data_IF_214360614771
#
_entry.id   IF_214360614771
#
_cell.length_a   1.000
_cell.length_b   1.000
_cell.length_c   1.000
_cell.angle_alpha   90.00
_cell.angle_beta   90.00
_cell.angle_gamma   90.00
#
_symmetry.space_group_name_H-M   'P 1'
#
loop_
_entity.id
_entity.type
_entity.pdbx_description
1 polymer ?
#
# COMPACT_ATOMS: atom_id res chain seq x y z
N UNK A 1 37.65 -9.21 -58.72
CA UNK A 1 36.35 -9.33 -57.66
C UNK A 1 35.26 -10.03 -57.88
N UNK A 2 35.40 -10.93 -56.94
CA UNK A 2 34.87 -11.93 -56.46
C UNK A 2 33.64 -11.72 -56.28
N UNK A 3 32.40 -11.73 -56.88
CA UNK A 3 31.14 -12.33 -56.59
C UNK A 3 30.84 -13.11 -55.67
N UNK A 4 30.36 -13.17 -54.28
CA UNK A 4 29.74 -13.94 -54.03
C UNK A 4 28.01 -14.53 -53.75
N UNK A 5 27.73 -15.20 -54.47
CA UNK A 5 26.54 -15.37 -54.58
C UNK A 5 25.58 -16.26 -53.72
N UNK A 6 25.07 -15.67 -53.01
CA UNK A 6 23.73 -16.30 -52.37
C UNK A 6 23.32 -17.19 -52.38
N UNK A 7 22.98 -18.15 -51.89
CA UNK A 7 22.23 -19.29 -51.96
C UNK A 7 21.03 -18.85 -51.59
N UNK A 8 19.77 -19.20 -52.40
CA UNK A 8 18.55 -19.14 -52.29
C UNK A 8 17.90 -20.33 -51.19
N UNK A 9 18.79 -20.76 -50.81
CA UNK A 9 17.95 -22.21 -49.43
C UNK A 9 17.97 -21.16 -48.28
N UNK A 10 19.66 -20.08 -47.61
CA UNK A 10 19.08 -20.25 -46.60
C UNK A 10 18.00 -18.77 -46.24
N UNK A 11 17.46 -17.83 -47.22
CA UNK A 11 16.34 -17.51 -47.26
C UNK A 11 14.90 -18.37 -47.02
N UNK A 12 14.77 -19.22 -47.56
CA UNK A 12 13.47 -20.50 -47.35
C UNK A 12 13.78 -20.46 -45.75
N UNK A 13 14.50 -21.05 -45.06
CA UNK A 13 14.95 -21.69 -43.80
C UNK A 13 14.85 -19.91 -42.86
N UNK A 14 14.39 -19.12 -42.77
CA UNK A 14 14.19 -17.86 -42.61
C UNK A 14 13.19 -17.75 -42.35
N UNK A 15 12.00 -17.75 -43.58
CA UNK A 15 11.30 -17.53 -43.55
C UNK A 15 10.19 -18.99 -42.55
N UNK A 16 10.21 -19.75 -43.11
CA UNK A 16 9.97 -21.07 -42.09
C UNK A 16 9.60 -21.14 -40.80
N UNK A 17 10.84 -20.51 -40.23
CA UNK A 17 10.90 -20.09 -38.76
C UNK A 17 10.28 -19.05 -38.45
N UNK A 18 10.38 -18.42 -38.82
CA UNK A 18 9.52 -17.03 -38.72
C UNK A 18 8.11 -17.16 -38.70
N UNK A 19 7.34 -18.04 -39.57
CA UNK A 19 6.04 -18.93 -39.83
C UNK A 19 5.81 -19.30 -38.31
N UNK A 20 6.77 -20.31 -37.93
CA UNK A 20 6.70 -21.26 -36.93
C UNK A 20 6.19 -20.47 -35.68
N UNK A 21 6.89 -18.82 -35.14
CA UNK A 21 6.75 -18.17 -33.72
C UNK A 21 5.53 -17.33 -34.09
N UNK A 22 4.76 -17.20 -35.03
CA UNK A 22 3.66 -16.89 -35.59
C UNK A 22 2.53 -17.44 -34.88
N UNK A 23 2.58 -18.90 -35.40
CA UNK A 23 1.35 -19.73 -35.12
C UNK A 23 1.09 -19.85 -33.47
N UNK A 24 1.98 -19.35 -32.80
CA UNK A 24 2.30 -19.91 -31.64
C UNK A 24 1.16 -19.28 -30.42
N UNK A 25 0.63 -17.67 -30.65
CA UNK A 25 -0.26 -16.97 -29.78
C UNK A 25 -1.44 -16.54 -30.15
N UNK A 26 -2.01 -17.51 -30.86
CA UNK A 26 -3.52 -17.89 -30.78
C UNK A 26 -4.21 -18.77 -30.24
N UNK A 27 -3.60 -19.07 -28.90
CA UNK A 27 -4.94 -19.76 -28.00
C UNK A 27 -4.61 -19.30 -26.70
N UNK A 28 -6.16 -18.79 -26.46
CA UNK A 28 -7.06 -18.83 -25.41
C UNK A 28 -7.49 -17.22 -25.05
N UNK A 29 -8.60 -16.54 -25.83
CA UNK A 29 -9.54 -16.15 -25.47
C UNK A 29 -10.04 -16.72 -24.95
N UNK A 30 -10.29 -17.71 -23.50
CA UNK A 30 -11.45 -18.19 -23.13
C UNK A 30 -12.37 -17.15 -22.54
N UNK A 31 -12.99 -16.47 -23.23
CA UNK A 31 -14.13 -15.65 -22.21
C UNK A 31 -14.87 -16.39 -21.26
N UNK A 32 -14.30 -16.62 -20.14
CA UNK A 32 -14.74 -17.15 -19.02
C UNK A 32 -14.95 -15.42 -18.42
N UNK A 33 -16.01 -15.26 -18.43
CA UNK A 33 -16.97 -14.16 -17.69
C UNK A 33 -17.37 -15.32 -16.42
N UNK A 34 -16.17 -15.57 -15.22
CA UNK A 34 -16.37 -15.42 -14.35
C UNK A 34 -16.05 -13.93 -14.15
N UNK A 35 -17.38 -13.03 -13.75
CA UNK A 35 -17.78 -11.90 -12.61
C UNK A 35 -17.52 -12.34 -11.19
N UNK A 36 -16.00 -12.36 -11.07
CA UNK A 36 -15.29 -12.82 -9.67
C UNK A 36 -15.36 -11.12 -9.22
N UNK A 37 -16.69 -11.05 -8.72
CA UNK A 37 -16.91 -9.96 -7.80
C UNK A 37 -15.23 -10.22 -6.60
N UNK A 38 -14.89 -9.03 -7.02
CA UNK A 38 -13.39 -9.62 -5.52
C UNK A 38 -13.94 -9.81 -4.11
N UNK A 39 -13.20 -10.95 -4.17
CA UNK A 39 -13.40 -11.17 -3.13
C UNK A 39 -12.75 -9.98 -1.72
N UNK A 40 -13.91 -8.83 -1.06
CA UNK A 40 -13.33 -8.41 -0.37
C UNK A 40 -13.01 -8.99 1.24
N UNK A 41 -12.21 -9.04 1.38
CA UNK A 41 -11.45 -10.04 3.24
C UNK A 41 -11.47 -8.34 3.95
N UNK A 42 -11.22 -9.34 5.34
CA UNK A 42 -11.49 -8.33 6.43
C UNK A 42 -10.06 -8.15 6.61
N UNK A 43 -9.85 -7.05 7.28
CA UNK A 43 -8.17 -6.78 7.61
C UNK A 43 -8.01 -6.36 9.01
N UNK A 44 -6.53 -6.50 9.65
CA UNK A 44 -6.46 -6.36 10.95
C UNK A 44 -5.32 -5.15 10.76
N UNK A 45 -6.00 -4.63 11.36
CA UNK A 45 -5.56 -3.09 11.60
C UNK A 45 -4.58 -2.51 12.73
N UNK A 46 -3.23 -2.27 12.98
CA UNK A 46 -2.65 -1.52 14.11
C UNK A 46 -2.53 -0.08 13.94
N UNK A 47 -2.89 0.89 14.02
CA UNK A 47 -2.00 2.29 14.70
C UNK A 47 -1.27 2.33 15.25
N UNK A 48 -0.15 3.27 15.20
CA UNK A 48 0.79 3.60 15.69
C UNK A 48 1.40 5.20 16.28
N UNK A 49 1.94 5.42 17.32
CA UNK A 49 1.92 6.90 16.95
C UNK A 49 3.62 6.85 17.94
N UNK A 50 4.42 7.96 17.34
CA UNK A 50 6.07 8.13 18.50
C UNK A 50 6.33 9.30 18.14
N UNK A 51 6.58 9.98 19.62
CA UNK A 51 7.06 10.98 19.46
C UNK A 51 8.38 11.03 19.95
N UNK A 52 9.14 12.34 19.22
CA UNK A 52 10.95 12.53 20.26
C UNK A 52 10.22 12.41 21.42
N UNK A 53 11.39 12.40 22.30
CA UNK A 53 11.23 12.37 24.03
C UNK A 53 11.22 14.08 24.38
N UNK A 54 10.51 13.94 25.72
CA UNK A 54 10.26 15.39 26.13
C UNK A 54 9.09 15.74 25.80
N UNK A 55 8.67 15.08 24.33
CA UNK A 55 7.08 15.61 23.63
C UNK A 55 5.91 14.98 24.79
N UNK A 56 4.60 15.22 24.59
CA UNK A 56 3.80 14.47 25.04
C UNK A 56 2.53 14.10 23.98
N UNK A 57 2.29 12.95 23.71
CA UNK A 57 0.92 13.13 22.76
C UNK A 57 -0.19 12.92 23.95
N UNK A 58 -1.41 13.64 23.72
CA UNK A 58 -2.59 14.43 24.21
C UNK A 58 -3.64 12.84 23.79
N UNK A 59 -3.87 13.12 22.46
CA UNK A 59 -4.92 12.80 21.97
C UNK A 59 -4.24 11.77 20.36
N UNK A 60 -4.68 10.27 20.37
CA UNK A 60 -5.31 9.43 19.54
C UNK A 60 -6.58 9.38 18.85
N UNK A 61 -6.95 10.25 17.87
CA UNK A 61 -8.26 9.49 17.16
C UNK A 61 -7.73 8.16 16.10
N UNK A 62 -8.50 7.22 15.89
CA UNK A 62 -8.45 6.04 15.02
C UNK A 62 -9.38 5.24 14.44
N UNK A 63 -9.41 5.13 13.41
CA UNK A 63 -10.58 3.80 12.91
C UNK A 63 -11.05 3.57 11.45
N UNK A 64 -11.77 3.21 11.03
CA UNK A 64 -12.65 3.06 9.38
C UNK A 64 -13.70 3.41 9.66
N UNK A 65 -13.92 4.11 8.30
CA UNK A 65 -14.39 4.82 7.69
C UNK A 65 -14.83 6.10 8.69
N UNK A 66 -16.26 5.29 8.88
CA UNK A 66 -16.52 6.70 10.21
C UNK A 66 -17.13 6.00 11.95
N UNK A 67 -16.66 5.12 11.97
CA UNK A 67 -16.11 4.11 12.71
C UNK A 67 -14.88 4.69 13.65
N UNK A 68 -14.53 5.58 14.50
CA UNK A 68 -13.57 6.40 15.55
C UNK A 68 -13.99 5.49 16.71
N UNK A 69 -12.49 5.46 17.30
CA UNK A 69 -12.02 5.63 18.79
C UNK A 69 -11.35 6.94 18.96
N UNK A 70 -11.58 7.09 20.30
CA UNK A 70 -10.80 8.36 20.46
C UNK A 70 -9.78 7.89 22.02
N UNK A 71 -8.97 8.07 22.29
CA UNK A 71 -8.00 7.28 23.47
C UNK A 71 -7.11 8.96 23.78
N UNK A 72 -6.79 9.59 25.28
CA UNK A 72 -6.31 10.39 25.31
C UNK A 72 -5.18 10.32 26.35
N UNK A 73 -4.22 10.71 26.57
CA UNK A 73 -3.30 10.91 27.44
C UNK A 73 -2.23 9.49 27.24
N UNK A 74 -1.82 9.21 25.60
CA UNK A 74 -1.14 8.47 24.98
C UNK A 74 0.23 8.23 25.02
N UNK A 75 0.89 9.51 26.09
CA UNK A 75 2.80 9.61 26.30
C UNK A 75 3.34 9.50 24.95
N UNK A 76 4.49 9.32 25.47
CA UNK A 76 5.47 10.09 24.18
C UNK A 76 5.47 8.41 23.06
N UNK A 77 4.86 7.30 23.47
CA UNK A 77 4.23 6.24 22.18
C UNK A 77 3.80 5.42 22.59
N UNK A 78 2.79 5.47 21.26
CA UNK A 78 1.75 4.60 21.77
C UNK A 78 1.19 4.03 20.14
N UNK A 79 0.21 2.56 21.05
CA UNK A 79 -0.04 1.49 19.88
C UNK A 79 -1.41 1.10 20.23
N UNK A 80 -2.40 0.98 19.05
CA UNK A 80 -3.64 0.67 19.14
C UNK A 80 -3.85 -0.93 19.52
N UNK A 81 -5.11 -1.29 20.27
CA UNK A 81 -5.66 -2.69 19.76
C UNK A 81 -5.53 -2.73 18.49
N UNK A 82 -5.61 -4.21 18.13
CA UNK A 82 -5.55 -4.57 16.71
C UNK A 82 -7.69 -4.43 16.67
N UNK A 83 -7.78 -4.08 15.78
CA UNK A 83 -8.93 -3.91 15.35
C UNK A 83 -9.31 -4.51 14.02
N UNK A 84 -10.80 -5.40 13.98
CA UNK A 84 -10.96 -6.16 12.39
C UNK A 84 -11.88 -5.19 11.95
N UNK A 85 -11.16 -4.53 10.56
CA UNK A 85 -11.81 -3.46 9.52
C UNK A 85 -12.62 -4.56 8.61
N UNK A 86 -13.85 -4.59 8.44
CA UNK A 86 -15.22 -5.23 7.51
C UNK A 86 -14.62 -4.97 6.19
N UNK A 87 -14.52 -6.22 5.66
CA UNK A 87 -14.63 -6.38 3.84
C UNK A 87 -14.91 -5.26 3.09
N UNK A 88 -16.19 -4.46 3.80
CA UNK A 88 -16.45 -3.33 2.75
C UNK A 88 -16.07 -1.84 2.73
N UNK A 89 -15.11 -2.14 4.17
CA UNK A 89 -14.34 -0.75 4.73
C UNK A 89 -13.73 -0.20 3.67
N UNK A 90 -14.09 1.70 3.08
CA UNK A 90 -12.98 2.14 2.22
C UNK A 90 -11.57 2.49 2.75
N UNK A 91 -11.83 2.69 3.83
CA UNK A 91 -10.30 3.46 4.30
C UNK A 91 -10.28 3.27 5.83
N UNK A 92 -8.86 3.24 6.30
CA UNK A 92 -8.47 3.30 7.84
C UNK A 92 -7.97 4.93 7.49
N UNK A 93 -7.79 5.33 9.15
CA UNK A 93 -7.13 6.48 9.30
C UNK A 93 -6.84 6.41 10.93
N UNK A 94 -5.58 7.79 11.24
CA UNK A 94 -5.54 7.87 12.65
C UNK A 94 -4.77 9.46 12.44
N UNK A 95 -4.91 9.84 13.65
CA UNK A 95 -4.92 11.54 13.53
C UNK A 95 -4.03 11.43 14.85
N UNK A 96 -3.03 11.92 15.42
CA UNK A 96 -2.69 11.96 16.53
C UNK A 96 -2.29 13.63 17.07
N UNK A 97 -2.28 14.21 18.44
CA UNK A 97 -1.86 15.66 18.48
C UNK A 97 -1.70 15.52 20.00
N UNK A 98 -0.49 16.76 20.41
CA UNK A 98 0.52 16.80 21.36
C UNK A 98 1.55 17.56 21.05
N UNK A 99 1.79 18.05 22.24
CA UNK A 99 3.28 19.18 22.49
C UNK A 99 4.09 18.65 23.11
N UNK A 100 5.52 19.58 22.94
CA UNK A 100 6.81 18.89 23.33
C UNK A 100 7.41 20.66 23.02
N UNK A 101 9.47 20.60 22.78
CA UNK A 101 10.00 21.60 22.65
C UNK A 101 9.86 21.51 21.21
N UNK A 102 10.96 22.83 21.17
CA UNK A 102 10.71 23.42 19.22
C UNK A 102 10.81 22.11 18.01
N UNK A 103 11.94 21.67 18.61
CA UNK A 103 12.55 20.43 17.96
C UNK A 103 11.62 19.12 17.65
N UNK A 104 10.90 18.82 18.27
CA UNK A 104 9.84 18.09 18.74
C UNK A 104 9.23 17.38 17.44
N UNK A 105 9.29 16.24 17.36
CA UNK A 105 8.81 15.49 15.84
C UNK A 105 7.87 14.15 16.91
N UNK A 106 7.07 14.26 15.54
CA UNK A 106 5.86 13.13 15.61
C UNK A 106 5.80 12.02 14.76
N UNK A 107 5.64 10.79 14.56
CA UNK A 107 5.49 10.05 13.54
C UNK A 107 4.27 9.36 13.70
N UNK A 108 3.22 8.92 13.20
CA UNK A 108 2.31 8.09 12.63
C UNK A 108 2.05 7.22 12.02
N UNK A 109 2.05 6.00 12.25
CA UNK A 109 1.64 4.40 11.03
C UNK A 109 0.59 3.68 11.00
N UNK A 110 0.08 3.15 9.91
CA UNK A 110 -0.86 2.33 9.49
C UNK A 110 -0.08 1.33 9.15
N UNK A 111 -0.31 -0.03 10.35
CA UNK A 111 -0.20 -1.47 9.64
C UNK A 111 -1.55 -2.16 9.23
N UNK A 112 -1.71 -2.71 8.20
CA UNK A 112 -2.49 -3.52 7.37
C UNK A 112 -1.92 -4.79 7.30
N UNK A 113 -2.55 -5.80 7.90
CA UNK A 113 -2.29 -7.44 8.03
C UNK A 113 -0.68 -7.25 8.34
N UNK A 114 0.00 -6.63 9.18
CA UNK A 114 1.38 -6.46 10.07
C UNK A 114 1.69 -5.81 8.81
N UNK A 115 1.84 -5.50 8.13
CA UNK A 115 2.31 -4.84 6.97
C UNK A 115 1.95 -3.10 7.18
N UNK A 116 3.26 -2.11 7.35
CA UNK A 116 3.28 -0.66 7.48
C UNK A 116 2.38 -0.48 5.60
N UNK A 117 1.87 0.69 5.84
CA UNK A 117 0.73 0.85 4.69
C UNK A 117 0.85 2.47 4.18
N UNK A 118 1.08 3.12 5.42
CA UNK A 118 0.70 4.51 5.27
C UNK A 118 1.68 5.14 6.64
N UNK A 119 2.21 6.42 6.82
CA UNK A 119 2.98 7.03 7.39
C UNK A 119 2.49 8.52 7.71
N UNK A 120 2.46 9.48 8.85
CA UNK A 120 2.25 10.52 8.50
C UNK A 120 3.28 10.99 9.86
N UNK A 121 3.78 12.53 9.38
CA UNK A 121 5.04 13.36 10.26
C UNK A 121 4.25 14.74 10.62
N UNK A 122 5.07 15.28 11.82
CA UNK A 122 4.81 16.66 11.66
C UNK A 122 5.78 16.58 12.95
N UNK A 123 6.14 18.01 12.72
CA UNK A 123 7.75 18.52 14.03
C UNK A 123 7.28 19.92 14.15
N UNK A 124 7.91 20.26 15.69
CA UNK A 124 7.51 21.68 15.86
C UNK A 124 6.95 21.66 17.57
N UNK A 125 6.60 22.67 17.78
CA UNK A 125 6.05 22.35 19.24
C UNK A 125 4.88 21.87 19.74
N UNK A 126 3.85 22.43 18.47
CA UNK A 126 2.27 21.84 18.75
C UNK A 126 2.59 20.30 17.37
N UNK A 127 2.37 19.33 17.93
CA UNK A 127 2.37 18.31 16.81
C UNK A 127 0.98 18.05 16.95
N UNK A 128 0.80 17.84 15.45
CA UNK A 128 -0.06 16.71 14.34
C UNK A 128 0.03 16.28 13.35
N UNK A 129 -0.06 15.09 13.17
CA UNK A 129 -0.09 14.14 12.26
C UNK A 129 -1.03 13.39 12.10
N UNK A 130 -1.43 13.33 10.99
CA UNK A 130 -2.03 12.36 10.61
C UNK A 130 -2.34 10.94 9.11
N UNK A 131 -2.50 10.34 8.96
CA UNK A 131 -2.69 9.10 7.99
C UNK A 131 -3.56 8.48 7.84
N UNK A 132 -3.92 8.38 6.14
CA UNK A 132 -4.90 7.22 5.64
C UNK A 132 -4.70 6.76 4.53
N UNK A 133 -5.11 5.58 4.55
CA UNK A 133 -4.76 4.22 3.59
C UNK A 133 -6.18 3.86 3.45
N UNK A 134 -6.30 3.71 2.29
CA UNK A 134 -7.23 3.30 0.88
C UNK A 134 -7.07 1.82 0.89
N UNK A 135 -7.83 1.40 1.30
CA UNK A 135 -8.30 -0.56 0.49
C UNK A 135 -8.38 -1.02 -1.22
#
# INVERSE_FOLDING_TARGET
MKKVRLYPTIQLTWILLVTAVFLGFTSSCSNDDDDETPVRTTHKVVFKAQASAGSNLDTAVYGYDTTLTTTQNIGTTWTSPEITVPANAVNVNIAVNGNGPASSTLKVQIFVDGQLKKEGTSSGQILSANANYTF
#
